data_IF_147235994822
#
_entry.id   IF_147235994822
#
_cell.length_a   1.000
_cell.length_b   1.000
_cell.length_c   1.000
_cell.angle_alpha   90.00
_cell.angle_beta   90.00
_cell.angle_gamma   90.00
#
_symmetry.space_group_name_H-M   'P 1'
#
loop_
_entity.id
_entity.type
_entity.pdbx_description
1 polymer ?
#
# COMPACT_ATOMS: atom_id res chain seq x y z
N UNK A 1 -9.50 -26.00 2.37
CA UNK A 1 -10.36 -24.73 1.81
C UNK A 1 -9.04 -23.23 2.00
N UNK A 2 -8.43 -23.35 0.76
CA UNK A 2 -8.02 -22.20 0.98
C UNK A 2 -8.69 -20.81 0.88
N UNK A 3 -8.87 -20.28 1.79
CA UNK A 3 -10.02 -19.05 1.44
C UNK A 3 -8.83 -17.93 0.59
N UNK A 4 -8.81 -17.67 -0.40
CA UNK A 4 -8.73 -16.86 -1.02
C UNK A 4 -9.34 -15.60 -0.59
N UNK A 5 -9.05 -14.38 -0.04
CA UNK A 5 -9.76 -13.38 0.87
C UNK A 5 -9.97 -12.97 -0.89
N UNK A 6 -11.58 -12.73 -1.19
CA UNK A 6 -11.35 -11.74 -2.68
C UNK A 6 -11.28 -10.52 -2.20
N UNK A 7 -10.58 -10.10 -3.52
CA UNK A 7 -10.14 -8.47 -3.25
C UNK A 7 -11.22 -7.53 -3.50
N UNK A 8 -11.89 -7.20 -1.90
CA UNK A 8 -12.98 -6.58 -2.08
C UNK A 8 -13.05 -5.06 -1.86
N UNK A 9 -12.12 -4.71 -2.03
CA UNK A 9 -11.45 -3.14 -1.60
C UNK A 9 -10.19 -3.45 -3.11
N UNK A 10 -10.54 -2.27 -4.09
CA UNK A 10 -10.34 -1.87 -4.91
C UNK A 10 -9.76 -0.29 -4.83
N UNK A 11 -8.61 0.15 -4.46
CA UNK A 11 -8.21 1.56 -4.43
C UNK A 11 -8.07 2.17 -5.06
N UNK A 12 -7.47 1.29 -6.96
CA UNK A 12 -7.50 2.42 -8.09
C UNK A 12 -9.20 2.76 -8.18
N UNK A 13 -9.94 2.84 -7.47
CA UNK A 13 -11.45 3.43 -8.05
C UNK A 13 -11.51 4.96 -7.22
N UNK A 14 -10.96 4.94 -6.00
CA UNK A 14 -11.00 5.86 -5.32
C UNK A 14 -10.55 7.07 -6.03
N UNK A 15 -10.87 8.52 -5.84
CA UNK A 15 -10.80 9.34 -6.74
C UNK A 15 -11.18 10.40 -5.67
N UNK A 16 -10.44 11.57 -5.82
CA UNK A 16 -10.53 12.40 -4.92
C UNK A 16 -10.50 13.88 -5.45
N UNK A 17 -11.38 15.05 -5.60
CA UNK A 17 -11.43 16.37 -5.68
C UNK A 17 -10.31 17.07 -5.03
N UNK A 18 -9.48 18.22 -5.44
CA UNK A 18 -8.80 19.12 -4.61
C UNK A 18 -8.82 19.76 -3.27
N UNK A 19 -10.83 19.71 -3.36
CA UNK A 19 -11.27 20.01 -1.84
C UNK A 19 -11.26 19.14 -0.99
N UNK A 20 -11.52 17.40 -1.64
CA UNK A 20 -11.73 16.50 -0.49
C UNK A 20 -10.72 15.68 -0.22
N UNK A 21 -9.41 15.85 -1.07
CA UNK A 21 -7.41 15.77 -0.86
C UNK A 21 -7.59 16.76 0.89
N UNK A 22 -7.74 18.28 -0.54
CA UNK A 22 -7.32 19.36 1.15
C UNK A 22 -8.25 19.07 2.71
N UNK A 23 -9.39 18.65 2.62
CA UNK A 23 -9.96 18.58 3.51
C UNK A 23 -10.03 17.09 4.66
N UNK A 24 -9.29 16.37 3.83
CA UNK A 24 -8.52 14.75 4.17
C UNK A 24 -7.00 15.39 4.72
N UNK A 25 -6.37 16.09 4.09
CA UNK A 25 -4.98 15.65 4.44
C UNK A 25 -4.61 17.13 5.47
N UNK A 26 -5.38 17.96 5.69
CA UNK A 26 -5.16 19.35 6.13
C UNK A 26 -4.28 20.58 5.56
N UNK A 27 -3.68 19.87 4.39
CA UNK A 27 -2.95 20.87 3.28
C UNK A 27 -3.70 21.67 2.59
N UNK A 28 -3.50 23.02 2.33
CA UNK A 28 -4.50 23.82 1.64
C UNK A 28 -4.51 24.01 0.37
N UNK A 29 -5.45 23.86 0.02
CA UNK A 29 -5.88 23.47 -1.53
C UNK A 29 -4.74 24.24 -2.45
N UNK A 30 -4.31 25.58 -1.69
CA UNK A 30 -3.05 26.58 -2.47
C UNK A 30 -1.77 25.78 -2.55
N UNK A 31 -1.51 24.96 -1.51
CA UNK A 31 -0.38 24.43 -1.42
C UNK A 31 -0.52 23.15 -2.16
N UNK A 32 -1.70 22.59 -2.72
CA UNK A 32 -1.58 20.73 -3.38
C UNK A 32 -1.25 21.26 -4.11
N UNK A 33 -1.71 22.72 -5.22
CA UNK A 33 -1.98 23.48 -6.67
C UNK A 33 -0.10 23.22 -6.71
N UNK A 34 0.33 24.02 -5.89
CA UNK A 34 1.65 25.06 -5.92
C UNK A 34 2.63 22.68 -6.06
N UNK A 35 2.17 22.02 -5.30
CA UNK A 35 3.04 20.77 -5.43
C UNK A 35 3.06 19.74 -6.88
N UNK A 36 1.92 20.19 -7.33
CA UNK A 36 0.92 19.57 -8.69
C UNK A 36 1.93 20.42 -9.56
N UNK A 37 2.26 22.15 -9.56
CA UNK A 37 2.61 22.30 -10.79
C UNK A 37 4.52 22.31 -10.42
N UNK A 38 5.21 21.85 -9.71
CA UNK A 38 6.18 21.26 -9.02
C UNK A 38 6.77 20.03 -9.55
N UNK A 39 5.49 19.28 -10.37
CA UNK A 39 5.26 17.69 -10.66
C UNK A 39 5.71 16.88 -9.10
N UNK A 40 5.36 17.12 -7.71
CA UNK A 40 5.49 17.01 -6.51
C UNK A 40 4.53 15.58 -6.09
N UNK A 41 3.54 15.96 -6.73
CA UNK A 41 2.04 14.90 -6.98
C UNK A 41 1.45 15.63 -8.56
N UNK A 42 0.39 14.26 -8.54
CA UNK A 42 0.09 14.63 -9.93
C UNK A 42 -1.74 14.17 -10.19
N UNK A 43 -2.72 15.47 -10.74
CA UNK A 43 -3.87 15.24 -10.67
C UNK A 43 -3.96 13.76 -11.75
N UNK A 44 -5.40 12.58 -11.60
CA UNK A 44 -5.22 12.31 -13.00
C UNK A 44 -6.66 13.18 -13.90
N UNK A 45 -6.15 13.18 -15.27
CA UNK A 45 -7.22 13.24 -15.91
C UNK A 45 -8.25 12.27 -16.40
N UNK A 46 -10.20 12.52 -16.08
CA UNK A 46 -11.03 11.14 -16.52
C UNK A 46 -11.24 11.71 -17.91
N UNK A 47 -10.80 10.11 -19.05
CA UNK A 47 -11.66 9.97 -20.16
C UNK A 47 -12.79 10.62 -20.22
N UNK A 48 -13.72 10.35 -19.43
CA UNK A 48 -15.38 10.72 -19.39
C UNK A 48 -15.28 12.41 -19.54
N UNK A 49 -16.65 12.87 -20.28
CA UNK A 49 -16.70 14.31 -20.84
C UNK A 49 -16.81 15.42 -19.45
N UNK A 50 -15.87 14.92 -18.47
CA UNK A 50 -15.97 15.79 -17.45
C UNK A 50 -14.46 15.87 -17.10
N UNK A 51 -13.94 17.07 -17.60
CA UNK A 51 -12.54 17.40 -17.48
C UNK A 51 -12.20 17.42 -15.78
N UNK A 52 -12.51 17.19 -15.54
CA UNK A 52 -12.56 17.72 -13.79
C UNK A 52 -10.93 16.95 -13.36
N UNK A 53 -9.81 18.09 -13.06
CA UNK A 53 -8.96 17.71 -12.37
C UNK A 53 -9.17 16.74 -10.60
N UNK A 54 -9.12 15.28 -10.86
CA UNK A 54 -8.60 14.65 -9.72
C UNK A 54 -7.88 13.83 -9.33
N UNK A 55 -7.58 12.96 -7.93
CA UNK A 55 -6.32 12.83 -7.08
C UNK A 55 -6.60 11.10 -6.97
N UNK A 56 -6.44 10.33 -7.27
CA UNK A 56 -6.39 8.71 -6.46
C UNK A 56 -5.93 8.66 -5.62
N UNK A 57 -6.08 7.58 -4.74
CA UNK A 57 -5.59 7.06 -3.59
C UNK A 57 -4.23 7.25 -3.59
N UNK A 58 -3.20 6.79 -4.34
CA UNK A 58 -1.85 7.15 -4.34
C UNK A 58 -1.25 8.41 -4.06
N UNK A 59 -2.24 9.28 -4.65
CA UNK A 59 -1.45 10.73 -4.56
C UNK A 59 -1.87 11.05 -3.26
N UNK A 60 -3.19 10.85 -2.51
CA UNK A 60 -3.42 10.93 -1.10
C UNK A 60 -2.82 10.59 -0.36
N UNK A 61 -2.13 9.38 -0.30
CA UNK A 61 -1.20 8.49 0.76
C UNK A 61 0.47 9.47 0.15
N UNK A 62 0.98 10.15 -1.08
CA UNK A 62 1.62 10.98 -1.56
C UNK A 62 1.41 12.44 -0.64
N UNK A 63 0.32 12.95 -0.37
CA UNK A 63 0.12 14.32 0.05
C UNK A 63 0.32 14.13 1.24
N UNK A 64 -0.31 12.92 2.39
CA UNK A 64 -0.05 12.50 3.78
C UNK A 64 1.19 12.37 4.28
N UNK A 65 2.06 11.89 3.33
CA UNK A 65 3.42 12.00 3.80
C UNK A 65 3.87 12.74 3.93
N UNK A 66 4.53 13.69 2.76
CA UNK A 66 4.53 15.18 2.72
C UNK A 66 4.45 15.89 3.96
N UNK A 67 2.57 15.89 4.27
CA UNK A 67 2.48 16.58 5.32
C UNK A 67 3.16 16.25 6.58
N UNK A 68 3.00 15.14 7.17
CA UNK A 68 3.39 14.23 7.94
C UNK A 68 4.85 14.63 8.31
N UNK A 69 5.76 14.68 7.02
CA UNK A 69 7.15 15.18 6.96
C UNK A 69 7.28 16.60 7.42
N UNK A 70 6.33 17.41 6.94
CA UNK A 70 6.47 19.02 7.20
C UNK A 70 5.91 19.39 8.58
N UNK A 71 5.11 18.45 9.18
CA UNK A 71 4.73 18.81 10.26
C UNK A 71 5.86 18.68 11.35
N UNK A 72 6.90 17.13 10.98
CA UNK A 72 8.16 16.63 11.91
C UNK A 72 9.37 17.82 11.57
N UNK A 73 8.76 19.17 10.25
CA UNK A 73 9.84 20.24 10.98
C UNK A 73 10.87 20.14 8.97
N UNK A 74 10.26 19.49 8.51
CA UNK A 74 11.06 19.12 6.94
C UNK A 74 10.27 20.39 6.08
N UNK A 75 11.61 20.76 4.89
CA UNK A 75 11.27 21.61 4.01
C UNK A 75 10.66 20.73 3.14
N UNK A 76 9.87 21.36 2.29
CA UNK A 76 9.34 20.76 1.21
C UNK A 76 10.05 19.95 0.28
N UNK A 77 11.28 20.66 -0.38
CA UNK A 77 11.89 19.60 -1.05
C UNK A 77 12.42 18.31 -0.30
N UNK A 78 12.77 18.37 0.22
CA UNK A 78 13.01 17.14 1.36
C UNK A 78 12.48 16.18 1.78
N UNK A 79 10.99 16.74 2.23
CA UNK A 79 9.77 15.84 2.47
C UNK A 79 9.48 15.01 0.94
N UNK A 80 9.51 16.04 -0.32
CA UNK A 80 9.03 14.96 -1.61
C UNK A 80 9.90 14.21 -1.52
N UNK A 81 11.40 14.18 -1.98
CA UNK A 81 12.77 13.44 -1.43
C UNK A 81 12.32 12.14 -0.57
N UNK A 82 12.51 12.03 0.41
CA UNK A 82 11.53 10.99 1.34
C UNK A 82 10.62 10.20 1.37
N UNK A 83 9.35 11.30 1.15
CA UNK A 83 8.26 10.12 0.47
C UNK A 83 8.73 9.73 -0.85
N UNK A 84 9.00 9.77 -1.87
CA UNK A 84 10.09 9.30 -3.02
C UNK A 84 10.40 7.97 -2.57
N UNK A 85 11.37 8.04 -1.69
CA UNK A 85 11.94 6.83 -0.93
C UNK A 85 11.14 5.80 -0.22
N UNK A 86 10.01 6.25 0.24
CA UNK A 86 9.08 5.70 1.05
C UNK A 86 8.46 4.77 0.11
N UNK A 87 7.89 6.01 -0.94
CA UNK A 87 6.78 4.73 -2.00
C UNK A 87 7.63 3.72 -2.64
N UNK A 88 9.14 3.54 -2.67
CA UNK A 88 9.94 2.35 -3.63
C UNK A 88 10.07 1.69 -2.27
N UNK A 89 9.94 1.63 -0.72
CA UNK A 89 9.93 0.93 -0.23
C UNK A 89 8.06 0.34 -0.27
N UNK A 90 7.04 0.99 -0.05
CA UNK A 90 6.16 0.17 -0.05
C UNK A 90 5.57 -0.58 -1.30
N UNK A 91 6.44 -0.10 -2.55
CA UNK A 91 5.77 -1.19 -3.96
C UNK A 91 7.24 -1.86 -3.88
N UNK A 92 8.18 -2.02 -3.33
CA UNK A 92 8.88 -3.82 -2.93
C UNK A 92 7.98 -4.19 -1.98
N UNK A 93 7.57 -3.83 -1.04
CA UNK A 93 6.30 -4.94 -0.05
C UNK A 93 5.70 -5.29 -0.09
N UNK A 94 4.82 -4.07 -1.27
CA UNK A 94 3.72 -4.58 -2.35
C UNK A 94 3.68 -5.87 -3.20
N UNK A 95 4.62 -6.04 -3.85
CA UNK A 95 4.88 -6.76 -5.08
C UNK A 95 5.79 -8.30 -4.51
N UNK A 96 6.08 -7.99 -3.33
CA UNK A 96 6.94 -9.04 -2.70
C UNK A 96 5.68 -9.64 -1.83
N UNK A 97 4.98 -8.99 -1.59
CA UNK A 97 3.75 -9.73 -0.65
C UNK A 97 2.84 -10.40 -2.07
N UNK A 98 2.41 -9.71 -2.87
CA UNK A 98 1.76 -10.37 -4.05
C UNK A 98 2.19 -11.39 -4.33
N UNK A 99 3.50 -11.49 -4.52
CA UNK A 99 4.39 -12.71 -5.02
C UNK A 99 4.19 -13.87 -4.06
N UNK A 100 4.47 -13.18 -2.52
CA UNK A 100 4.52 -14.63 -1.21
C UNK A 100 3.61 -14.83 -0.88
N UNK A 101 2.35 -14.19 -0.66
CA UNK A 101 0.84 -14.51 -0.51
C UNK A 101 0.62 -15.44 -1.22
N UNK A 102 0.38 -16.79 -0.46
CA UNK A 102 -0.61 -17.51 -1.30
C UNK A 102 -2.14 -18.04 -0.53
N UNK A 103 -2.12 -17.15 0.40
CA UNK A 103 -3.86 -16.78 1.01
C UNK A 103 -3.44 -17.56 2.45
N UNK A 104 -5.13 -17.94 3.29
CA UNK A 104 -4.99 -18.24 4.62
C UNK A 104 -5.34 -19.89 4.21
N UNK A 105 -4.50 -20.13 5.31
CA UNK A 105 -4.92 -22.00 5.34
C UNK A 105 -5.15 -21.87 6.79
N UNK A 106 -6.45 -23.08 7.07
CA UNK A 106 -6.58 -23.43 8.13
C UNK A 106 -5.28 -24.34 8.63
N UNK A 107 -4.50 -24.34 10.04
CA UNK A 107 -3.87 -25.95 10.16
C UNK A 107 -3.61 -25.88 11.80
N UNK A 108 -4.21 -27.40 12.08
CA UNK A 108 -5.03 -27.66 13.19
C UNK A 108 -6.08 -26.71 14.21
N UNK A 109 -6.87 -26.13 13.43
CA UNK A 109 -7.81 -25.35 13.82
C UNK A 109 -7.89 -23.71 13.77
N UNK A 110 -6.10 -23.05 13.77
CA UNK A 110 -5.62 -21.94 13.70
C UNK A 110 -5.64 -21.33 12.14
N UNK A 111 -5.40 -20.06 11.98
CA UNK A 111 -5.02 -19.64 10.66
C UNK A 111 -3.80 -18.90 10.57
N UNK A 112 -3.42 -19.64 9.67
CA UNK A 112 -2.23 -18.85 9.09
C UNK A 112 -2.32 -18.14 7.74
N UNK A 113 -1.32 -17.80 7.57
CA UNK A 113 -0.87 -17.30 6.41
C UNK A 113 -0.32 -17.85 5.54
N UNK A 114 -0.24 -17.94 4.53
CA UNK A 114 0.91 -19.05 3.48
C UNK A 114 1.55 -18.07 3.10
N UNK A 115 2.68 -17.97 3.11
CA UNK A 115 3.79 -17.03 2.51
C UNK A 115 4.54 -17.85 1.08
N UNK A 116 4.39 -18.70 0.89
CA UNK A 116 4.99 -19.96 -0.35
C UNK A 116 6.01 -20.39 0.09
N UNK A 117 6.86 -21.11 -0.77
CA UNK A 117 8.33 -21.54 -0.55
C UNK A 117 8.98 -20.70 0.48
N UNK A 118 9.63 -21.74 1.60
CA UNK A 118 11.12 -21.35 2.03
C UNK A 118 12.62 -21.32 1.43
N UNK A 119 12.20 -22.61 0.66
CA UNK A 119 13.76 -23.01 0.42
C UNK A 119 13.42 -23.05 -1.24
N UNK A 120 14.77 -22.76 -2.18
CA UNK A 120 14.59 -23.14 -3.34
C UNK A 120 14.66 -24.14 -4.11
N UNK A 121 14.76 -25.21 -3.50
CA UNK A 121 14.29 -26.62 -3.63
C UNK A 121 12.47 -27.08 -3.75
N UNK A 122 11.81 -25.93 -3.03
CA UNK A 122 10.17 -26.02 -3.00
C UNK A 122 9.98 -27.21 -1.92
N UNK A 123 10.83 -27.97 -0.99
CA UNK A 123 10.71 -28.82 -0.04
C UNK A 123 9.65 -28.12 1.14
N UNK A 124 9.84 -27.06 1.77
CA UNK A 124 9.23 -26.20 2.34
C UNK A 124 8.57 -25.43 2.15
N UNK A 125 7.36 -24.88 3.26
CA UNK A 125 6.53 -23.88 3.20
C UNK A 125 6.89 -23.16 4.57
N UNK A 126 6.17 -21.49 4.43
CA UNK A 126 6.35 -20.39 5.07
C UNK A 126 5.12 -19.92 5.99
N UNK A 127 4.95 -20.36 6.70
CA UNK A 127 3.41 -19.71 7.10
C UNK A 127 4.18 -18.97 8.46
N UNK A 128 3.12 -17.37 8.14
CA UNK A 128 3.40 -16.86 9.26
C UNK A 128 1.58 -16.24 10.04
N UNK A 129 1.77 -16.19 11.45
CA UNK A 129 0.76 -16.48 12.28
C UNK A 129 0.61 -15.06 13.19
N UNK A 130 -0.62 -14.65 13.21
CA UNK A 130 -0.63 -12.90 13.99
C UNK A 130 -1.79 -13.48 15.51
N UNK A 131 -1.67 -13.23 16.67
CA UNK A 131 -2.21 -13.72 17.77
C UNK A 131 -1.78 -12.67 18.58
N UNK A 132 -2.61 -11.84 19.28
CA UNK A 132 -2.89 -11.13 20.44
C UNK A 132 -2.02 -9.82 20.14
N UNK A 133 -1.76 -9.56 18.89
CA UNK A 133 -0.73 -8.25 18.61
C UNK A 133 1.23 -9.11 18.64
N UNK A 134 1.29 -9.90 18.44
CA UNK A 134 2.34 -10.65 17.96
C UNK A 134 2.12 -11.19 16.90
N UNK A 135 3.43 -12.01 15.96
CA UNK A 135 3.86 -12.47 14.71
C UNK A 135 4.41 -13.77 15.40
N UNK A 136 4.31 -14.35 14.58
CA UNK A 136 4.97 -15.88 14.89
C UNK A 136 5.22 -16.37 13.16
N UNK A 137 6.08 -17.20 12.97
CA UNK A 137 6.56 -17.78 12.11
C UNK A 137 7.07 -19.41 12.14
N UNK A 138 6.33 -20.29 11.02
CA UNK A 138 6.77 -21.42 10.95
C UNK A 138 6.87 -22.17 9.66
N UNK A 139 7.52 -22.83 9.67
CA UNK A 139 8.38 -23.28 8.67
C UNK A 139 7.76 -25.18 8.05
N UNK A 140 7.09 -25.66 7.60
CA UNK A 140 6.41 -26.86 7.19
C UNK A 140 6.97 -27.36 6.04
N UNK A 141 7.22 -28.71 6.01
CA UNK A 141 7.35 -29.65 4.76
C UNK A 141 5.94 -29.61 4.34
N UNK A 142 6.98 -29.54 2.46
CA UNK A 142 5.24 -29.45 1.65
C UNK A 142 5.34 -30.79 1.92
N UNK A 143 3.63 -31.45 2.31
CA UNK A 143 3.24 -32.67 2.08
C UNK A 143 2.86 -33.04 0.53
N UNK A 144 3.87 -33.95 0.40
CA UNK A 144 3.92 -34.85 -1.05
C UNK A 144 2.91 -36.12 -0.69
N UNK A 145 1.38 -35.60 -0.92
CA UNK A 145 0.59 -36.41 -1.39
C UNK A 145 0.60 -37.39 -2.41
#
# INVERSE_FOLDING_TARGET
>A
MKYRIPNLVNFDKFVFRIGELSRMTGVSSRQLRYWEQRDYISAITRDDQNKARVYDFHTFIQVSIIKRLQDEGYRLPAAVEKMRSIQKEIALSREFFKAAFDGVEVIDGQLYLNLGYFDKAKTKVLYGRYENGETSYEVRPVNKD
#
